data_IF_363167088808
#
_entry.id   IF_363167088808
#
_cell.length_a   1.000
_cell.length_b   1.000
_cell.length_c   1.000
_cell.angle_alpha   90.00
_cell.angle_beta   90.00
_cell.angle_gamma   90.00
#
_symmetry.space_group_name_H-M   'P 1'
#
loop_
_entity.id
_entity.type
_entity.pdbx_description
1 polymer ?
#
# COMPACT_ATOMS: atom_id res chain seq x y z
N UNK A 1 23.70 -26.21 -52.16
CA UNK A 1 23.77 -27.36 -51.29
C UNK A 1 24.86 -27.36 -50.15
N UNK A 2 24.06 -26.03 -49.17
CA UNK A 2 24.71 -25.60 -47.57
C UNK A 2 24.13 -26.20 -46.42
N UNK A 3 24.28 -26.66 -45.79
CA UNK A 3 23.95 -26.66 -44.57
C UNK A 3 23.65 -25.59 -43.67
N UNK A 4 22.19 -25.68 -43.00
CA UNK A 4 22.13 -24.75 -41.90
C UNK A 4 22.15 -25.51 -40.62
N UNK A 5 23.19 -25.05 -39.91
CA UNK A 5 23.00 -25.79 -38.57
C UNK A 5 21.81 -25.36 -37.71
N UNK A 6 21.04 -26.11 -37.15
CA UNK A 6 20.14 -25.73 -35.89
C UNK A 6 20.76 -25.82 -34.33
N UNK A 7 21.16 -24.39 -34.02
CA UNK A 7 21.56 -24.72 -32.46
C UNK A 7 20.08 -24.73 -31.66
N UNK A 8 20.33 -25.70 -30.73
CA UNK A 8 19.08 -25.81 -29.97
C UNK A 8 19.47 -24.86 -28.71
N UNK A 9 18.58 -24.46 -28.15
CA UNK A 9 18.55 -24.06 -26.45
C UNK A 9 18.75 -24.56 -25.83
N UNK A 10 19.20 -24.70 -24.68
CA UNK A 10 19.83 -25.15 -23.22
C UNK A 10 18.75 -24.91 -22.62
N UNK A 11 17.45 -25.17 -22.32
CA UNK A 11 16.99 -25.61 -20.82
C UNK A 11 17.42 -25.02 -19.78
N UNK A 12 17.54 -23.79 -19.50
CA UNK A 12 17.70 -23.98 -17.72
C UNK A 12 16.39 -24.17 -17.22
N UNK A 13 16.08 -25.09 -16.58
CA UNK A 13 15.45 -25.08 -15.70
C UNK A 13 15.52 -24.69 -14.19
N UNK A 14 14.91 -23.43 -14.16
CA UNK A 14 15.19 -22.87 -12.56
C UNK A 14 14.83 -23.55 -11.75
N UNK A 15 15.20 -23.77 -10.67
CA UNK A 15 15.01 -24.73 -9.32
C UNK A 15 13.58 -24.80 -8.60
N UNK A 16 13.02 -25.14 -8.16
CA UNK A 16 12.28 -25.39 -7.97
C UNK A 16 11.59 -25.15 -6.19
N UNK A 17 10.92 -24.06 -5.93
CA UNK A 17 10.46 -23.61 -4.62
C UNK A 17 9.77 -24.61 -4.10
N UNK A 18 10.40 -24.92 -2.90
CA UNK A 18 9.70 -26.34 -1.91
C UNK A 18 8.21 -25.45 -1.25
N UNK A 19 7.24 -26.09 -1.42
CA UNK A 19 5.98 -25.26 -0.81
C UNK A 19 6.15 -25.44 0.91
N UNK A 20 5.42 -23.94 1.03
CA UNK A 20 5.83 -24.44 2.97
C UNK A 20 4.27 -24.67 3.27
N UNK A 21 4.78 -25.63 4.60
CA UNK A 21 3.52 -25.75 5.22
C UNK A 21 2.86 -24.71 6.47
N UNK A 22 1.02 -24.72 5.70
CA UNK A 22 0.52 -23.96 6.34
C UNK A 22 0.19 -24.55 7.93
N UNK A 23 0.24 -23.60 8.97
CA UNK A 23 0.21 -23.83 10.14
C UNK A 23 -1.60 -23.25 10.63
N UNK A 24 -1.53 -24.69 11.64
CA UNK A 24 -3.38 -24.88 11.66
C UNK A 24 -4.03 -23.81 12.90
N UNK A 25 -4.63 -22.76 12.52
CA UNK A 25 -5.02 -21.97 13.72
C UNK A 25 -6.38 -22.59 14.74
N UNK A 26 -6.32 -22.92 15.87
CA UNK A 26 -7.78 -23.41 16.18
C UNK A 26 -8.36 -22.37 16.73
N UNK A 27 -9.85 -22.16 16.28
CA UNK A 27 -11.15 -20.81 17.33
C UNK A 27 -11.13 -21.69 18.10
N UNK A 28 -11.39 -21.12 19.18
CA UNK A 28 -11.69 -21.38 20.27
C UNK A 28 -11.10 -20.73 21.85
N UNK A 29 -11.30 -19.50 21.99
CA UNK A 29 -11.21 -19.41 23.49
C UNK A 29 -11.79 -17.79 23.62
N UNK A 30 -12.63 -17.51 24.58
CA UNK A 30 -13.71 -16.50 24.77
C UNK A 30 -13.28 -16.15 26.29
N UNK A 31 -12.24 -15.29 26.89
CA UNK A 31 -12.14 -15.03 28.29
C UNK A 31 -13.06 -13.78 28.33
N UNK A 32 -13.90 -14.28 29.56
CA UNK A 32 -14.78 -12.98 29.94
C UNK A 32 -14.45 -12.26 30.81
N UNK A 33 -14.67 -10.63 30.66
CA UNK A 33 -14.02 -9.86 31.68
C UNK A 33 -15.27 -9.38 32.65
N UNK A 34 -15.16 -9.33 33.82
CA UNK A 34 -16.14 -9.24 34.99
C UNK A 34 -16.16 -7.17 34.54
N UNK A 35 -17.49 -7.00 34.85
CA UNK A 35 -17.89 -5.59 34.70
C UNK A 35 -17.70 -4.59 35.80
N UNK A 36 -17.46 -3.40 35.21
CA UNK A 36 -17.84 -1.69 35.85
C UNK A 36 -19.17 -1.32 36.30
N UNK A 37 -19.49 -0.92 37.14
CA UNK A 37 -20.65 -0.09 37.41
C UNK A 37 -20.54 1.01 36.72
N UNK A 38 -21.37 1.39 35.95
CA UNK A 38 -21.79 3.32 35.33
C UNK A 38 -22.42 3.40 36.28
N UNK A 39 -21.81 4.69 36.59
CA UNK A 39 -22.30 5.76 37.32
C UNK A 39 -23.37 7.23 36.55
N UNK A 40 -24.47 7.31 36.95
CA UNK A 40 -25.67 7.86 36.15
C UNK A 40 -25.72 9.44 35.88
N UNK A 41 -24.80 10.13 34.82
CA UNK A 41 -24.19 11.86 34.80
C UNK A 41 -25.93 12.33 34.77
N UNK A 42 -25.98 13.96 35.59
CA UNK A 42 -27.14 14.54 35.75
C UNK A 42 -27.43 14.97 34.05
N UNK A 43 -28.88 15.00 34.10
CA UNK A 43 -29.33 15.33 32.84
C UNK A 43 -29.25 17.23 32.50
N UNK A 44 -28.70 17.95 32.36
CA UNK A 44 -28.39 19.38 32.17
C UNK A 44 -30.02 19.71 30.58
N UNK A 45 -30.62 19.87 30.64
CA UNK A 45 -31.18 20.86 29.71
C UNK A 45 -30.84 21.95 29.30
N UNK A 46 -30.77 22.55 28.00
CA UNK A 46 -30.02 23.40 27.74
C UNK A 46 -30.02 23.54 26.33
N UNK A 47 -31.08 24.59 25.45
CA UNK A 47 -30.88 26.03 24.41
C UNK A 47 -30.34 25.15 23.36
N UNK A 48 -31.57 24.88 22.27
CA UNK A 48 -31.17 24.34 20.64
C UNK A 48 -30.80 26.13 20.16
N UNK A 49 -29.53 25.91 19.77
CA UNK A 49 -28.66 26.78 18.54
C UNK A 49 -28.21 26.33 17.28
N UNK A 50 -29.11 26.54 16.18
CA UNK A 50 -28.53 26.31 15.07
C UNK A 50 -27.56 26.88 14.10
N UNK A 51 -26.30 26.56 13.95
CA UNK A 51 -25.57 27.39 12.76
C UNK A 51 -23.94 27.23 12.98
N UNK A 52 -23.39 26.37 13.56
CA UNK A 52 -22.12 25.76 13.43
C UNK A 52 -22.08 24.67 13.57
N UNK A 53 -21.10 23.52 13.23
CA UNK A 53 -21.01 21.62 13.78
C UNK A 53 -19.42 22.54 14.28
N UNK A 54 -19.62 22.60 15.30
CA UNK A 54 -19.06 22.67 16.65
C UNK A 54 -17.93 21.27 16.31
N UNK A 55 -17.21 21.21 15.88
CA UNK A 55 -15.96 19.54 15.61
C UNK A 55 -15.55 19.76 17.35
N UNK A 56 -16.53 18.34 17.67
CA UNK A 56 -16.01 18.34 19.00
C UNK A 56 -14.52 18.40 19.07
N UNK A 57 -13.98 18.64 19.78
CA UNK A 57 -12.42 18.09 20.26
C UNK A 57 -12.69 17.01 20.47
N UNK A 58 -12.15 16.15 19.81
CA UNK A 58 -12.22 14.59 20.13
C UNK A 58 -10.90 14.37 20.91
N UNK A 59 -11.37 13.61 22.36
CA UNK A 59 -9.64 13.71 23.12
C UNK A 59 -9.29 12.02 22.42
N UNK A 60 -8.78 11.52 21.75
CA UNK A 60 -7.61 10.32 21.51
C UNK A 60 -6.62 10.24 22.67
N UNK A 61 -7.04 9.41 23.45
CA UNK A 61 -5.92 8.55 24.05
C UNK A 61 -5.33 7.37 23.87
N UNK A 62 -3.84 7.79 23.12
CA UNK A 62 -2.79 6.68 22.85
C UNK A 62 -2.34 6.66 23.99
N UNK A 63 -1.76 5.01 24.24
CA UNK A 63 -1.02 4.44 24.90
C UNK A 63 0.50 4.21 24.36
N UNK A 64 0.72 5.39 23.67
CA UNK A 64 2.32 4.88 23.03
C UNK A 64 3.10 6.10 23.22
N UNK A 65 3.84 5.97 23.47
CA UNK A 65 5.26 7.12 23.14
C UNK A 65 5.75 7.36 21.89
N UNK A 66 5.27 6.57 20.97
CA UNK A 66 5.97 6.55 19.63
C UNK A 66 5.03 7.10 18.71
N UNK A 67 5.22 8.64 18.89
CA UNK A 67 4.24 9.90 17.82
C UNK A 67 5.31 10.02 16.64
N UNK A 68 6.11 9.32 16.56
CA UNK A 68 6.62 10.02 14.82
C UNK A 68 7.58 11.38 15.39
N UNK A 69 7.67 11.31 16.17
CA UNK A 69 7.89 12.78 17.03
C UNK A 69 9.80 12.97 17.15
N UNK A 70 10.93 11.41 17.23
CA UNK A 70 11.60 11.66 17.31
C UNK A 70 12.61 11.39 16.12
N UNK A 71 13.99 11.45 16.02
CA UNK A 71 14.63 11.28 14.51
C UNK A 71 14.70 9.63 13.82
N UNK A 72 14.79 8.90 14.76
CA UNK A 72 14.81 7.27 14.25
C UNK A 72 12.88 6.88 13.91
N UNK A 73 12.08 7.62 14.57
CA UNK A 73 10.66 7.01 14.64
C UNK A 73 10.22 8.49 13.14
N UNK A 74 11.40 8.87 12.31
CA UNK A 74 10.98 9.50 11.39
C UNK A 74 10.86 8.44 10.42
N UNK A 75 11.14 7.13 9.98
CA UNK A 75 11.42 6.76 8.71
C UNK A 75 10.32 5.13 9.29
N UNK A 76 9.67 4.88 10.74
CA UNK A 76 9.08 3.82 11.01
C UNK A 76 7.45 3.85 10.61
N UNK A 77 6.89 3.22 9.56
CA UNK A 77 5.74 3.28 9.03
C UNK A 77 4.77 3.43 10.00
N UNK A 78 4.94 3.10 10.87
CA UNK A 78 4.03 2.36 12.23
C UNK A 78 3.83 3.79 13.72
N UNK A 79 4.15 4.88 13.30
CA UNK A 79 3.71 5.84 14.51
C UNK A 79 2.71 6.67 14.03
N UNK A 80 2.30 7.41 15.79
CA UNK A 80 0.55 8.06 15.41
C UNK A 80 1.01 9.17 14.68
N UNK A 81 1.80 9.95 14.48
CA UNK A 81 1.72 11.03 13.56
C UNK A 81 1.20 11.00 12.10
N UNK A 82 1.58 9.68 11.43
CA UNK A 82 0.99 9.20 9.79
C UNK A 82 -0.13 8.17 9.76
N UNK A 83 -0.59 7.78 12.12
CA UNK A 83 -2.19 7.14 10.93
C UNK A 83 -3.45 8.32 11.77
N UNK A 84 -2.55 9.01 12.51
CA UNK A 84 -3.49 10.01 12.80
C UNK A 84 -4.18 10.98 12.04
N UNK A 85 -3.57 11.21 10.38
CA UNK A 85 -4.26 11.58 9.51
C UNK A 85 -5.46 10.86 9.16
N UNK A 86 -5.63 9.18 9.11
CA UNK A 86 -6.26 8.38 9.04
C UNK A 86 -7.90 8.88 9.56
N UNK A 87 -7.40 9.03 10.69
CA UNK A 87 -8.17 8.75 12.20
C UNK A 87 -9.10 9.89 12.51
N UNK A 88 -8.34 11.40 12.43
CA UNK A 88 -8.49 12.49 12.54
C UNK A 88 -9.28 13.73 11.28
N UNK A 89 -10.22 14.08 11.45
CA UNK A 89 -10.75 14.86 10.06
C UNK A 89 -9.05 16.05 10.46
N UNK A 90 -9.39 17.34 9.07
CA UNK A 90 -8.62 18.08 9.03
C UNK A 90 -9.06 19.32 9.61
N UNK A 91 -8.06 19.74 10.47
CA UNK A 91 -8.39 21.03 12.07
C UNK A 91 -8.99 20.15 13.31
N UNK A 92 -8.73 18.93 13.35
CA UNK A 92 -8.63 18.14 14.63
C UNK A 92 -7.56 18.50 15.81
N UNK A 93 -7.80 18.71 16.48
CA UNK A 93 -7.02 18.42 17.66
C UNK A 93 -6.45 17.40 18.44
N UNK A 94 -5.41 16.64 18.52
CA UNK A 94 -4.75 15.64 19.39
C UNK A 94 -4.22 16.05 20.74
N UNK A 95 -5.18 15.45 22.09
CA UNK A 95 -4.19 15.63 23.07
C UNK A 95 -3.23 14.16 23.32
N UNK A 96 -2.35 14.24 23.09
CA UNK A 96 -1.31 12.96 23.93
C UNK A 96 -1.39 13.19 25.24
N UNK A 97 -1.59 12.49 26.23
CA UNK A 97 -0.91 11.94 27.13
C UNK A 97 -0.04 11.06 27.32
N UNK A 98 1.36 11.32 27.68
CA UNK A 98 2.69 10.61 27.91
C UNK A 98 2.34 10.42 29.16
N UNK A 99 3.10 9.30 30.21
CA UNK A 99 3.43 8.95 31.31
C UNK A 99 3.08 10.33 32.00
N UNK A 100 2.98 10.42 33.42
CA UNK A 100 2.56 11.30 34.76
C UNK A 100 2.20 12.60 33.87
N UNK A 101 1.23 12.86 33.28
CA UNK A 101 0.16 14.22 33.27
C UNK A 101 0.62 15.01 32.05
N UNK A 102 1.51 14.92 31.25
CA UNK A 102 1.53 16.37 30.26
C UNK A 102 1.38 15.51 29.28
N UNK A 103 -0.19 16.61 28.99
CA UNK A 103 -0.75 16.78 27.82
C UNK A 103 -0.29 17.59 26.94
N UNK A 104 0.23 16.98 25.75
CA UNK A 104 0.30 17.87 24.47
C UNK A 104 -0.54 18.05 23.38
N UNK A 105 -0.71 18.87 23.62
CA UNK A 105 -1.80 19.40 22.19
C UNK A 105 -1.34 19.30 21.01
N UNK A 106 -1.17 18.68 20.06
CA UNK A 106 -1.03 18.69 18.90
C UNK A 106 -1.93 19.17 17.46
N UNK A 107 -1.80 20.95 17.41
CA UNK A 107 -2.56 20.79 16.78
C UNK A 107 -2.23 20.03 14.84
N UNK A 108 -3.03 19.10 14.07
CA UNK A 108 -2.81 18.57 13.12
C UNK A 108 -2.99 20.16 12.07
N UNK A 109 -1.96 20.81 11.64
CA UNK A 109 -2.43 21.92 10.38
C UNK A 109 -1.84 20.69 9.19
N UNK A 110 -2.99 20.81 8.56
CA UNK A 110 -3.15 20.13 7.52
C UNK A 110 -2.70 20.97 6.22
N UNK A 111 -1.47 21.03 6.23
CA UNK A 111 -0.70 21.83 5.09
C UNK A 111 0.11 20.16 4.66
N UNK A 112 -1.65 20.37 3.88
CA UNK A 112 -1.86 19.11 2.54
C UNK A 112 -0.14 19.27 1.57
N UNK A 113 0.59 18.85 2.37
CA UNK A 113 1.55 18.37 1.30
C UNK A 113 1.17 16.96 0.82
N UNK A 114 0.98 17.05 -0.75
CA UNK A 114 0.46 16.21 -1.30
C UNK A 114 1.41 15.02 -0.90
N UNK A 115 1.03 14.05 0.26
CA UNK A 115 2.31 13.36 0.35
C UNK A 115 2.66 12.09 -1.25
N UNK A 116 3.07 12.88 -1.39
CA UNK A 116 4.51 12.21 -2.44
C UNK A 116 4.76 10.15 -2.31
N UNK A 117 3.70 9.71 -3.24
CA UNK A 117 3.91 8.32 -3.25
C UNK A 117 5.11 7.72 -3.54
N UNK A 118 5.21 6.19 -2.66
CA UNK A 118 6.74 5.95 -2.64
C UNK A 118 5.94 4.60 -3.33
N UNK A 119 6.99 3.97 -4.25
CA UNK A 119 7.49 2.26 -4.49
C UNK A 119 7.97 1.82 -3.71
N UNK A 120 7.27 0.51 -3.07
CA UNK A 120 8.38 -0.30 -2.86
C UNK A 120 8.87 -1.41 -3.68
N UNK A 121 9.92 -1.55 -4.09
CA UNK A 121 10.24 -2.87 -5.17
C UNK A 121 11.07 -3.54 -4.21
N UNK A 122 10.73 -4.70 -4.30
CA UNK A 122 11.60 -6.27 -3.42
C UNK A 122 12.65 -6.74 -4.57
N UNK A 123 13.68 -6.62 -3.38
CA UNK A 123 14.95 -6.75 -5.35
C UNK A 123 15.71 -8.33 -4.47
N UNK A 124 15.84 -9.16 -5.54
CA UNK A 124 16.86 -10.37 -4.98
C UNK A 124 18.04 -10.23 -5.92
N UNK A 125 19.06 -9.97 -5.41
CA UNK A 125 20.54 -9.39 -6.12
C UNK A 125 21.40 -10.48 -5.72
N UNK A 126 22.02 -11.82 -6.27
CA UNK A 126 22.98 -12.67 -5.95
C UNK A 126 22.89 -13.56 -5.02
N UNK A 127 21.58 -13.78 -4.92
CA UNK A 127 20.79 -14.76 -4.11
C UNK A 127 20.59 -13.95 -2.66
N UNK A 128 20.63 -12.42 -2.25
CA UNK A 128 20.53 -11.57 -1.46
C UNK A 128 19.20 -10.88 -0.93
N UNK A 129 18.49 -11.42 -0.60
CA UNK A 129 17.05 -10.59 -0.46
C UNK A 129 17.28 -8.69 -0.16
N UNK A 130 16.85 -7.51 -0.72
CA UNK A 130 16.52 -6.61 -0.37
C UNK A 130 15.37 -6.10 -0.96
N UNK A 131 15.53 -4.76 -1.08
CA UNK A 131 14.19 -3.79 -1.23
C UNK A 131 14.75 -2.32 -1.48
N UNK A 132 13.88 -1.69 -2.63
CA UNK A 132 14.33 -0.21 -2.77
C UNK A 132 13.23 0.68 -2.78
N UNK A 133 13.11 1.78 -2.27
CA UNK A 133 12.19 2.43 -1.91
C UNK A 133 12.06 3.62 -3.00
N UNK A 134 11.23 3.89 -4.02
CA UNK A 134 11.73 5.22 -5.03
C UNK A 134 10.39 6.50 -4.71
N UNK A 135 10.51 7.20 -4.11
CA UNK A 135 9.52 8.41 -4.67
C UNK A 135 8.76 8.74 -5.68
N UNK A 136 7.46 8.72 -5.96
CA UNK A 136 6.49 8.78 -7.17
C UNK A 136 6.36 10.53 -7.21
N UNK A 137 6.83 11.21 -7.40
CA UNK A 137 6.06 12.75 -7.53
C UNK A 137 5.76 13.21 -9.02
N UNK A 138 6.49 12.80 -10.00
CA UNK A 138 6.38 12.87 -11.61
C UNK A 138 6.42 12.00 -12.74
N UNK A 139 6.53 12.40 -13.41
CA UNK A 139 6.78 11.42 -14.69
C UNK A 139 7.90 10.57 -14.85
N UNK A 140 9.32 11.38 -14.23
CA UNK A 140 10.62 10.85 -14.34
C UNK A 140 10.54 10.26 -13.61
N UNK A 141 9.64 10.30 -11.88
CA UNK A 141 10.67 9.10 -11.02
C UNK A 141 9.51 7.40 -11.57
N UNK A 142 8.58 7.64 -12.53
CA UNK A 142 7.70 6.58 -12.56
C UNK A 142 8.66 5.86 -14.02
N UNK A 143 9.29 6.49 -14.62
CA UNK A 143 10.22 6.20 -15.83
C UNK A 143 11.27 5.38 -14.90
N UNK A 144 12.10 5.90 -13.81
CA UNK A 144 12.67 5.22 -12.95
C UNK A 144 12.61 4.05 -12.25
N UNK A 145 11.15 3.65 -11.72
CA UNK A 145 10.60 2.52 -11.30
C UNK A 145 10.13 1.42 -12.42
N UNK A 146 9.85 1.98 -14.04
CA UNK A 146 9.89 1.31 -15.00
C UNK A 146 11.46 0.65 -15.05
N UNK A 147 12.55 0.99 -15.35
CA UNK A 147 13.78 0.67 -15.15
C UNK A 147 14.51 0.19 -14.33
N UNK A 148 14.01 0.58 -13.12
CA UNK A 148 13.71 -0.54 -11.94
C UNK A 148 13.28 -1.84 -12.32
N UNK A 149 11.83 -1.92 -12.78
CA UNK A 149 11.31 -3.28 -13.04
C UNK A 149 11.48 -3.95 -13.98
N UNK A 150 12.28 -3.87 -15.11
CA UNK A 150 12.90 -3.88 -16.09
C UNK A 150 14.28 -5.23 -15.41
N UNK A 151 14.86 -4.92 -14.49
CA UNK A 151 15.85 -5.83 -14.29
C UNK A 151 14.69 -6.73 -13.64
N UNK A 152 16.20 -7.85 -14.39
CA UNK A 152 15.77 -9.59 -14.10
C UNK A 152 15.20 -9.57 -12.71
N UNK A 153 16.06 -9.22 -11.26
CA UNK A 153 16.04 -9.43 -10.12
C UNK A 153 15.42 -8.51 -9.09
N UNK A 154 14.41 -7.63 -9.96
CA UNK A 154 13.52 -6.85 -9.59
C UNK A 154 11.94 -7.64 -9.31
N UNK A 155 11.17 -7.73 -8.30
CA UNK A 155 9.95 -8.56 -7.92
C UNK A 155 8.70 -7.26 -8.36
N UNK A 156 7.34 -7.69 -7.98
CA UNK A 156 6.21 -6.95 -7.74
C UNK A 156 6.88 -5.29 -6.91
N UNK A 157 6.22 -4.09 -7.45
CA UNK A 157 6.55 -2.98 -7.11
C UNK A 157 5.16 -2.89 -6.35
N UNK A 158 5.29 -2.20 -5.44
CA UNK A 158 3.87 -2.15 -4.50
C UNK A 158 3.99 -0.42 -4.45
N UNK A 159 2.53 -0.11 -4.81
CA UNK A 159 2.27 1.95 -4.47
C UNK A 159 1.31 1.71 -3.64
N UNK A 160 1.53 3.10 -2.81
CA UNK A 160 0.06 2.73 -1.96
C UNK A 160 -0.24 4.20 -1.69
N UNK A 161 -1.12 4.92 -1.21
CA UNK A 161 -2.15 5.45 -1.17
C UNK A 161 -2.94 5.51 -0.19
N UNK A 162 -3.69 6.60 0.38
CA UNK A 162 -4.25 6.75 2.09
C UNK A 162 -5.51 5.38 1.56
N UNK A 163 -6.44 5.22 0.38
CA UNK A 163 -7.44 4.73 -0.33
C UNK A 163 -7.34 3.36 -1.42
N UNK A 164 -6.12 3.40 -1.76
CA UNK A 164 -5.70 2.58 -2.46
C UNK A 164 -4.11 1.88 -2.76
N UNK A 165 -4.04 0.52 -3.18
CA UNK A 165 -2.73 0.10 -3.36
C UNK A 165 -2.75 -0.24 -4.87
N UNK A 166 -1.80 -0.02 -5.48
CA UNK A 166 -1.02 -0.62 -6.89
C UNK A 166 -0.13 -1.44 -7.03
N UNK A 167 -0.47 -2.86 -7.59
CA UNK A 167 0.93 -3.73 -7.33
C UNK A 167 1.16 -3.67 -9.18
N UNK A 168 2.60 -3.77 -9.10
CA UNK A 168 3.04 -3.15 -10.83
C UNK A 168 4.22 -4.23 -10.92
N UNK A 169 4.01 -5.49 -12.23
CA UNK A 169 5.06 -6.07 -12.59
C UNK A 169 5.66 -6.42 -13.48
N UNK A 170 6.95 -5.98 -14.52
CA UNK A 170 6.93 -6.46 -15.66
C UNK A 170 7.83 -7.33 -16.00
N UNK A 171 7.93 -8.16 -16.81
CA UNK A 171 8.90 -9.55 -16.84
C UNK A 171 8.73 -9.67 -18.80
N UNK A 172 9.88 -9.81 -19.00
CA UNK A 172 9.90 -9.85 -21.10
C UNK A 172 9.12 -9.50 -21.79
N UNK A 173 8.49 -8.09 -21.52
CA UNK A 173 8.41 -6.96 -22.46
C UNK A 173 6.65 -6.69 -21.77
N UNK A 174 6.16 -7.58 -20.82
CA UNK A 174 5.13 -7.46 -20.64
C UNK A 174 4.29 -6.88 -19.38
N UNK A 175 3.48 -6.00 -18.71
CA UNK A 175 3.04 -5.56 -17.89
C UNK A 175 2.06 -6.34 -17.20
N UNK A 176 1.80 -5.94 -15.94
CA UNK A 176 0.95 -6.93 -14.99
C UNK A 176 0.67 -5.64 -14.08
N UNK A 177 -0.69 -5.46 -13.88
CA UNK A 177 -1.11 -4.67 -12.56
C UNK A 177 -2.14 -5.46 -11.89
N UNK A 178 -2.57 -5.19 -10.35
CA UNK A 178 -2.95 -5.54 -9.38
C UNK A 178 -3.41 -4.52 -8.77
N UNK A 179 -4.75 -3.70 -9.00
CA UNK A 179 -5.16 -2.69 -7.98
C UNK A 179 -6.23 -3.14 -6.93
N UNK A 180 -5.66 -2.75 -5.91
CA UNK A 180 -6.83 -3.26 -4.36
C UNK A 180 -7.49 -1.88 -4.12
N UNK A 181 -8.70 -1.40 -3.86
CA UNK A 181 -8.98 0.08 -3.68
C UNK A 181 -10.82 -0.12 -3.24
N UNK A 182 -11.27 1.15 -3.66
CA UNK A 182 -12.59 0.96 -3.46
C UNK A 182 -13.39 0.24 -4.61
N UNK A 183 -12.83 0.15 -5.63
CA UNK A 183 -13.52 -0.72 -6.58
C UNK A 183 -13.06 -1.96 -6.43
N UNK A 184 -12.74 -2.82 -5.61
CA UNK A 184 -12.06 -4.01 -5.51
C UNK A 184 -11.22 -4.41 -5.63
N UNK A 185 -10.75 -5.49 -5.71
CA UNK A 185 -9.73 -6.51 -6.19
C UNK A 185 -9.60 -6.75 -7.34
N UNK A 186 -8.96 -5.93 -8.14
CA UNK A 186 -9.12 -5.89 -9.90
C UNK A 186 -7.77 -6.37 -10.41
N UNK A 187 -7.32 -6.93 -11.41
CA UNK A 187 -6.36 -7.39 -12.61
C UNK A 187 -6.28 -6.74 -13.75
N UNK A 188 -5.41 -6.56 -14.43
CA UNK A 188 -5.21 -6.28 -15.91
C UNK A 188 -5.95 -7.44 -16.54
N UNK A 189 -7.07 -6.55 -17.65
CA UNK A 189 -7.42 -8.02 -18.61
C UNK A 189 -6.43 -7.50 -20.07
N UNK A 190 -5.87 -8.53 -20.22
CA UNK A 190 -4.79 -8.10 -21.49
C UNK A 190 -4.72 -8.95 -22.40
N UNK A 191 -3.74 -9.22 -23.08
CA UNK A 191 -3.55 -9.55 -24.28
C UNK A 191 -3.79 -11.51 -23.92
N UNK A 192 -4.51 -12.07 -24.66
CA UNK A 192 -4.53 -13.37 -24.28
C UNK A 192 -3.46 -14.14 -24.85
N UNK A 193 -2.25 -13.85 -24.97
CA UNK A 193 -1.05 -14.83 -25.41
C UNK A 193 -0.04 -14.56 -24.40
N UNK A 194 -0.74 -13.35 -23.42
CA UNK A 194 0.73 -13.10 -22.54
C UNK A 194 0.77 -14.49 -21.30
N UNK A 195 1.99 -14.39 -21.07
CA UNK A 195 1.98 -15.71 -20.15
C UNK A 195 1.55 -15.16 -18.44
N UNK A 196 1.00 -16.21 -17.78
CA UNK A 196 1.23 -15.78 -16.34
C UNK A 196 2.64 -15.37 -15.77
N UNK A 197 2.67 -14.72 -14.96
CA UNK A 197 3.30 -14.24 -13.96
C UNK A 197 3.59 -14.04 -12.42
N UNK A 198 4.30 -14.47 -11.53
CA UNK A 198 4.58 -14.50 -10.42
C UNK A 198 4.07 -13.43 -9.40
N UNK A 199 3.14 -13.50 -8.47
CA UNK A 199 2.21 -12.14 -7.59
C UNK A 199 2.15 -12.84 -6.26
N UNK A 200 1.83 -12.08 -5.46
CA UNK A 200 1.02 -12.81 -3.83
C UNK A 200 -0.19 -13.14 -4.52
N UNK A 201 -1.04 -13.31 -5.50
CA UNK A 201 -2.26 -14.10 -5.67
C UNK A 201 -1.85 -14.66 -7.32
N UNK A 202 -0.80 -14.21 -7.76
CA UNK A 202 -0.46 -14.87 -9.26
C UNK A 202 -1.24 -13.75 -10.32
N UNK A 203 -0.73 -13.90 -11.34
CA UNK A 203 -1.43 -13.03 -12.48
C UNK A 203 -1.75 -14.64 -13.71
N UNK A 204 -2.67 -14.42 -13.73
CA UNK A 204 -3.07 -15.76 -14.66
C UNK A 204 -2.61 -15.13 -16.02
N UNK A 205 -2.86 -16.12 -16.86
CA UNK A 205 -2.51 -16.03 -18.13
C UNK A 205 -3.67 -15.49 -19.29
N UNK A 206 -3.18 -14.09 -19.82
CA UNK A 206 -4.18 -13.64 -20.45
C UNK A 206 -4.08 -12.01 -19.67
N UNK A 207 -3.27 -11.77 -18.97
CA UNK A 207 -3.32 -10.35 -17.56
C UNK A 207 -2.31 -9.59 -18.16
N UNK A 208 -1.56 -9.88 -18.84
CA UNK A 208 -0.29 -9.11 -19.20
C UNK A 208 -0.65 -7.64 -20.38
N UNK A 209 -0.43 -7.11 -20.12
CA UNK A 209 -0.42 -5.73 -21.33
C UNK A 209 1.06 -4.65 -21.73
N UNK A 210 1.56 -4.76 -23.07
CA UNK A 210 2.61 -4.23 -23.78
C UNK A 210 3.33 -3.47 -22.36
N UNK A 211 4.63 -3.45 -21.68
CA UNK A 211 4.71 -2.56 -20.84
C UNK A 211 4.68 -1.38 -20.84
N UNK A 212 4.89 -0.71 -21.92
CA UNK A 212 4.74 0.81 -22.10
C UNK A 212 2.96 1.30 -21.65
N UNK A 213 1.97 0.19 -22.06
CA UNK A 213 0.45 0.41 -21.44
C UNK A 213 0.92 0.71 -19.76
N UNK A 214 0.99 -0.46 -19.24
CA UNK A 214 1.29 -0.30 -17.75
C UNK A 214 1.88 0.44 -17.24
N UNK A 215 3.08 1.12 -18.07
CA UNK A 215 3.64 2.58 -17.21
C UNK A 215 2.92 3.94 -17.51
N UNK A 216 1.81 4.17 -18.40
CA UNK A 216 1.15 5.12 -18.73
C UNK A 216 0.00 5.13 -17.27
N UNK A 217 -0.59 3.92 -16.93
CA UNK A 217 -1.36 3.48 -16.12
C UNK A 217 -0.71 3.80 -14.96
N UNK A 218 0.16 3.57 -14.81
CA UNK A 218 1.27 3.64 -13.55
C UNK A 218 1.08 5.36 -13.62
N UNK A 219 1.76 6.22 -14.10
CA UNK A 219 1.43 7.48 -14.24
C UNK A 219 0.18 8.14 -14.37
N UNK A 220 -0.78 7.57 -14.51
CA UNK A 220 -2.55 7.96 -14.19
C UNK A 220 -2.44 7.94 -12.90
N UNK A 221 -2.50 6.25 -12.79
CA UNK A 221 -2.72 5.85 -10.91
C UNK A 221 -1.57 7.10 -9.90
N UNK A 222 -0.56 7.50 -10.12
CA UNK A 222 0.00 8.52 -9.53
C UNK A 222 -0.13 9.66 -9.30
N UNK A 223 -0.63 10.29 -10.53
CA UNK A 223 -1.50 11.58 -10.74
C UNK A 223 -2.64 11.58 -9.69
N UNK A 224 -3.79 10.43 -10.11
CA UNK A 224 -4.75 10.51 -9.39
C UNK A 224 -5.37 10.00 -8.27
N UNK A 225 -4.86 8.83 -7.82
CA UNK A 225 -4.96 7.76 -7.08
C UNK A 225 -5.88 7.29 -6.46
N UNK A 226 -6.49 7.21 -8.31
CA UNK A 226 -7.30 6.18 -7.95
C UNK A 226 -7.02 4.99 -9.26
N UNK A 227 -8.10 4.17 -9.52
CA UNK A 227 -8.18 2.88 -10.60
C UNK A 227 -8.24 3.49 -12.29
N UNK A 228 -6.94 3.55 -12.58
CA UNK A 228 -6.93 3.75 -13.59
C UNK A 228 -7.45 3.48 -14.64
N UNK A 229 -7.52 4.73 -15.83
CA UNK A 229 -8.70 4.35 -16.62
C UNK A 229 -7.91 3.88 -18.17
N UNK A 230 -6.98 4.01 -18.41
CA UNK A 230 -5.75 3.68 -19.71
C UNK A 230 -5.75 2.31 -20.10
N UNK A 231 -5.89 1.66 -19.30
CA UNK A 231 -6.18 -0.16 -18.97
C UNK A 231 -7.44 -0.81 -18.75
N UNK A 232 -7.80 -1.85 -19.62
CA UNK A 232 -8.96 -2.77 -18.98
C UNK A 232 -8.46 -3.51 -17.34
N UNK A 233 -9.84 -3.89 -17.20
CA UNK A 233 -9.38 -4.69 -15.69
C UNK A 233 -10.60 -5.50 -15.84
N UNK A 234 -10.21 -7.10 -14.95
CA UNK A 234 -11.12 -8.05 -14.50
C UNK A 234 -10.86 -8.12 -13.18
N UNK A 235 -11.82 -8.43 -12.56
CA UNK A 235 -12.00 -9.01 -11.43
C UNK A 235 -11.23 -10.07 -10.84
N UNK A 236 -10.42 -10.07 -9.75
CA UNK A 236 -8.73 -10.84 -9.48
C UNK A 236 -9.38 -11.68 -8.79
#
# INVERSE_FOLDING_TARGET
>A
MGAIGRMVGADHQRPGRTPRRGVAIHPGQRLATPGVPARPARRGQGGRRNGERQQRDETVVMDREVCGTREFDRDDPFTCDKYLARILPPGARLRVATGWHRIRVHRYRNGAAMTTLAASVPTFRDGVQGGQRLPLADDADVTRLAELLAEPWADTASIQSEDAALNVHVQDGWGYLLYAGDAGYLMTDGDPASPAAPCEMDFPAGSGLPAERVIAAVREFVRTRKLPKTVPWRDA
#
